data_IF_440265042383
#
_entry.id   IF_440265042383
#
_cell.length_a   1.000
_cell.length_b   1.000
_cell.length_c   1.000
_cell.angle_alpha   90.00
_cell.angle_beta   90.00
_cell.angle_gamma   90.00
#
_symmetry.space_group_name_H-M   'P 1'
#
loop_
_entity.id
_entity.type
_entity.pdbx_description
1 polymer ?
#
# COMPACT_ATOMS: atom_id res chain seq x y z
N UNK A 1 6.61 26.14 -12.57
CA UNK A 1 5.67 27.46 -13.41
C UNK A 1 5.57 27.56 -14.59
N UNK A 2 6.88 26.85 -15.31
CA UNK A 2 7.30 27.50 -16.86
C UNK A 2 6.99 25.64 -17.07
N UNK A 3 5.94 25.90 -17.84
CA UNK A 3 5.10 24.39 -19.25
C UNK A 3 5.89 24.56 -20.54
N UNK A 4 6.35 25.36 -21.14
CA UNK A 4 7.07 25.85 -22.49
C UNK A 4 8.18 26.64 -22.52
N UNK A 5 9.37 25.45 -21.98
CA UNK A 5 10.92 25.84 -21.93
C UNK A 5 11.52 26.01 -23.19
N UNK A 6 11.91 26.55 -23.61
CA UNK A 6 12.37 26.80 -25.59
C UNK A 6 14.23 26.55 -24.74
N UNK A 7 14.76 25.94 -25.23
CA UNK A 7 16.58 25.96 -25.39
C UNK A 7 16.82 25.87 -26.54
N UNK A 8 17.41 26.90 -26.86
CA UNK A 8 18.16 27.30 -28.16
C UNK A 8 19.83 26.90 -28.34
N UNK A 9 20.50 25.74 -28.81
CA UNK A 9 21.76 25.82 -28.03
C UNK A 9 22.37 26.54 -29.42
N UNK A 10 23.20 27.79 -29.12
CA UNK A 10 24.22 28.37 -30.18
C UNK A 10 26.03 27.59 -29.47
N UNK A 11 26.23 27.00 -31.01
CA UNK A 11 27.27 26.46 -30.72
C UNK A 11 28.17 27.83 -31.50
N UNK A 12 29.05 27.88 -30.96
CA UNK A 12 30.92 28.50 -31.78
C UNK A 12 32.01 28.36 -31.31
N UNK A 13 32.70 27.30 -32.57
CA UNK A 13 33.69 26.67 -32.91
C UNK A 13 34.56 27.68 -33.28
N UNK A 14 35.42 27.73 -32.15
CA UNK A 14 37.44 28.48 -32.54
C UNK A 14 38.09 27.45 -33.27
N UNK A 15 38.41 27.10 -34.48
CA UNK A 15 39.24 26.83 -35.07
C UNK A 15 40.94 26.85 -34.16
N UNK A 16 41.34 28.11 -34.05
CA UNK A 16 42.27 28.28 -33.74
C UNK A 16 42.80 27.85 -32.09
N UNK A 17 41.90 27.98 -31.49
CA UNK A 17 42.36 26.79 -29.83
C UNK A 17 41.63 25.42 -29.45
N UNK A 18 41.19 25.13 -31.21
CA UNK A 18 40.72 23.71 -31.27
C UNK A 18 39.74 23.40 -29.73
N UNK A 19 38.55 24.73 -29.36
CA UNK A 19 37.45 24.72 -28.91
C UNK A 19 35.96 24.90 -29.62
N UNK A 20 35.22 24.24 -28.62
CA UNK A 20 34.19 24.37 -28.83
C UNK A 20 33.52 25.26 -27.89
N UNK A 21 32.63 25.89 -27.87
CA UNK A 21 31.69 26.99 -26.84
C UNK A 21 30.53 26.55 -26.98
N UNK A 22 29.57 26.01 -26.29
CA UNK A 22 28.12 25.72 -26.39
C UNK A 22 27.18 26.99 -25.53
N UNK A 23 26.47 27.63 -25.83
CA UNK A 23 26.03 28.93 -24.97
C UNK A 23 24.62 28.40 -25.41
N UNK A 24 23.70 28.30 -24.12
CA UNK A 24 22.26 27.90 -24.27
C UNK A 24 21.38 28.91 -23.80
N UNK A 25 20.85 29.70 -24.83
CA UNK A 25 19.64 30.29 -24.26
C UNK A 25 18.44 29.41 -23.61
N UNK A 26 18.24 30.38 -22.89
CA UNK A 26 16.61 29.35 -21.97
C UNK A 26 15.50 30.34 -22.05
N UNK A 27 14.41 31.07 -23.10
CA UNK A 27 13.36 30.86 -22.91
C UNK A 27 12.57 30.74 -22.01
N UNK A 28 12.25 30.93 -20.65
CA UNK A 28 11.10 30.52 -19.84
C UNK A 28 10.00 30.29 -20.25
N UNK A 29 9.19 31.51 -21.06
CA UNK A 29 8.22 31.35 -21.01
C UNK A 29 6.97 32.08 -20.28
N UNK A 30 5.79 32.36 -20.54
CA UNK A 30 4.95 32.73 -19.22
C UNK A 30 4.71 31.32 -18.26
N UNK A 31 4.43 31.62 -17.14
CA UNK A 31 3.97 30.93 -16.08
C UNK A 31 2.84 30.27 -16.19
N UNK A 32 2.49 28.91 -16.02
CA UNK A 32 1.50 28.00 -16.50
C UNK A 32 0.67 27.79 -14.85
N UNK A 33 -0.45 27.82 -14.89
CA UNK A 33 -1.54 27.81 -13.90
C UNK A 33 -2.36 26.26 -14.21
N UNK A 34 -2.15 25.45 -13.60
CA UNK A 34 -3.16 24.32 -13.99
C UNK A 34 -4.78 24.87 -13.79
N UNK A 35 -5.45 23.95 -15.10
CA UNK A 35 -6.86 24.45 -15.32
C UNK A 35 -7.48 23.24 -14.74
N UNK A 36 -8.13 22.67 -15.06
CA UNK A 36 -8.94 21.27 -14.70
C UNK A 36 -8.02 20.22 -14.91
N UNK A 37 -8.21 19.25 -14.14
CA UNK A 37 -8.51 18.13 -13.82
C UNK A 37 -9.08 17.31 -14.16
N UNK A 38 -8.55 16.64 -15.16
CA UNK A 38 -9.99 15.38 -15.46
C UNK A 38 -9.11 13.66 -15.80
N UNK A 39 -10.27 13.09 -14.93
CA UNK A 39 -9.89 11.40 -14.99
C UNK A 39 -10.60 11.00 -15.45
N UNK A 40 -10.51 10.04 -16.76
CA UNK A 40 -10.76 9.15 -17.62
C UNK A 40 -10.19 7.68 -17.74
N UNK A 41 -11.47 6.90 -18.22
CA UNK A 41 -10.87 5.42 -18.34
C UNK A 41 -11.40 4.64 -16.71
N UNK A 42 -11.70 4.86 -15.80
CA UNK A 42 -11.68 4.74 -14.68
C UNK A 42 -13.30 4.38 -14.56
N UNK A 43 -13.72 3.30 -14.50
CA UNK A 43 -14.97 2.76 -14.72
C UNK A 43 -15.65 1.95 -13.59
N UNK A 44 -14.46 1.39 -12.46
CA UNK A 44 -14.41 0.92 -11.62
C UNK A 44 -14.45 1.63 -10.22
N UNK A 45 -13.48 2.21 -10.42
CA UNK A 45 -11.83 3.10 -9.67
C UNK A 45 -12.62 4.03 -8.94
N UNK A 46 -13.75 4.69 -8.07
CA UNK A 46 -14.31 6.29 -8.28
C UNK A 46 -13.39 7.18 -8.03
N UNK A 47 -13.35 8.38 -8.87
CA UNK A 47 -12.67 9.69 -8.78
C UNK A 47 -11.77 9.98 -7.50
N UNK A 48 -12.56 10.00 -6.81
CA UNK A 48 -11.60 10.79 -5.30
C UNK A 48 -10.30 9.99 -4.96
N UNK A 49 -10.35 8.29 -5.56
CA UNK A 49 -9.53 7.68 -5.61
C UNK A 49 -8.18 8.09 -6.50
N UNK A 50 -8.32 8.03 -7.23
CA UNK A 50 -7.11 8.13 -8.06
C UNK A 50 -6.76 9.89 -7.28
N UNK A 51 -7.72 11.11 -7.46
CA UNK A 51 -7.69 12.25 -6.82
C UNK A 51 -6.83 12.68 -5.85
N UNK A 52 -7.13 11.80 -4.99
CA UNK A 52 -6.20 11.75 -3.83
C UNK A 52 -4.52 11.81 -3.38
N UNK A 53 -4.35 10.60 -4.75
CA UNK A 53 -2.86 10.30 -4.81
C UNK A 53 -2.12 11.43 -5.64
N UNK A 54 -2.91 12.27 -6.21
CA UNK A 54 -2.45 13.63 -6.82
C UNK A 54 -1.61 14.42 -5.95
N UNK A 55 -0.74 15.31 -6.60
CA UNK A 55 0.33 15.98 -6.05
C UNK A 55 0.46 17.62 -6.70
N UNK A 56 -0.76 17.88 -7.38
CA UNK A 56 -0.81 19.24 -8.47
C UNK A 56 -2.61 19.31 -7.99
N UNK A 57 -2.43 20.44 -7.93
CA UNK A 57 -4.47 20.48 -7.86
C UNK A 57 -3.72 21.95 -8.96
N UNK A 58 -5.39 22.22 -9.06
CA UNK A 58 -6.36 22.97 -9.42
C UNK A 58 -6.13 24.62 -9.42
N UNK A 59 -5.38 25.19 -9.85
CA UNK A 59 -5.36 26.77 -9.55
C UNK A 59 -3.62 27.23 -9.53
N UNK A 60 -3.29 25.73 -9.18
CA UNK A 60 -1.30 25.80 -8.41
C UNK A 60 -0.74 26.40 -10.02
N UNK A 61 0.13 26.43 -9.93
CA UNK A 61 1.87 26.73 -10.61
C UNK A 61 1.93 25.24 -11.13
N UNK A 62 2.08 24.61 -12.36
CA UNK A 62 2.48 23.60 -13.26
C UNK A 62 3.72 23.09 -12.32
N UNK A 63 4.01 21.98 -12.25
CA UNK A 63 4.67 21.20 -12.01
C UNK A 63 5.31 20.08 -12.43
N UNK A 64 6.32 19.62 -13.33
CA UNK A 64 6.49 18.62 -14.28
C UNK A 64 6.74 17.53 -12.95
N UNK A 65 7.39 17.47 -11.78
CA UNK A 65 7.88 16.92 -10.68
C UNK A 65 6.73 16.60 -10.20
N UNK A 66 5.26 17.37 -10.01
CA UNK A 66 4.56 17.17 -9.12
C UNK A 66 3.90 16.32 -10.04
N UNK A 67 3.47 16.09 -11.29
CA UNK A 67 3.43 15.64 -12.38
C UNK A 67 3.63 14.22 -12.09
N UNK A 68 4.63 13.89 -12.21
CA UNK A 68 5.54 12.71 -12.86
C UNK A 68 5.40 11.76 -11.12
N UNK A 69 4.99 12.58 -9.95
CA UNK A 69 5.15 12.30 -8.51
C UNK A 69 3.35 11.38 -8.83
N UNK A 70 2.64 12.65 -8.90
CA UNK A 70 1.39 12.00 -9.54
C UNK A 70 0.81 10.54 -9.73
N UNK A 71 1.84 10.80 -11.28
CA UNK A 71 1.76 9.27 -11.98
C UNK A 71 2.35 8.09 -11.20
N UNK A 72 3.42 8.51 -10.29
CA UNK A 72 3.47 7.42 -9.56
C UNK A 72 2.95 6.72 -8.51
N UNK A 73 2.40 7.95 -8.15
CA UNK A 73 1.73 7.60 -7.04
C UNK A 73 0.09 6.40 -7.21
N UNK A 74 -0.75 6.84 -8.16
CA UNK A 74 -1.58 6.59 -8.79
C UNK A 74 -1.15 5.18 -9.37
N UNK A 75 -0.04 4.91 -9.91
CA UNK A 75 0.75 3.30 -10.36
C UNK A 75 1.10 2.68 -9.19
N UNK A 76 1.23 3.38 -8.26
CA UNK A 76 1.30 2.33 -6.77
C UNK A 76 0.08 2.00 -6.41
N UNK A 77 -1.04 2.08 -6.45
CA UNK A 77 -2.17 2.04 -6.16
C UNK A 77 -2.32 0.24 -6.50
N UNK A 78 -1.69 0.28 -8.02
CA UNK A 78 -1.87 -1.51 -8.11
C UNK A 78 -3.07 -1.50 -8.84
N UNK A 79 -4.10 -0.74 -9.37
CA UNK A 79 -5.07 -0.91 -9.67
C UNK A 79 -5.64 -1.06 -10.85
N UNK A 80 -4.38 -0.26 -11.91
CA UNK A 80 -4.19 0.26 -13.11
C UNK A 80 -3.24 -1.05 -14.11
N UNK A 81 -2.85 -1.63 -15.58
CA UNK A 81 -2.06 -2.27 -15.86
C UNK A 81 -0.92 -1.43 -15.91
N UNK A 82 0.02 -2.56 -16.20
CA UNK A 82 1.17 -1.69 -15.76
C UNK A 82 1.34 -0.66 -17.77
N UNK A 83 2.31 0.58 -17.23
CA UNK A 83 2.09 1.34 -18.18
C UNK A 83 0.30 2.29 -18.57
N UNK A 84 -0.69 1.56 -18.15
CA UNK A 84 -2.12 2.00 -18.24
C UNK A 84 -2.08 3.28 -17.57
N UNK A 85 -1.26 3.77 -16.61
CA UNK A 85 -1.73 5.69 -16.26
C UNK A 85 -1.03 6.24 -17.17
N UNK A 86 -1.56 7.16 -17.63
CA UNK A 86 -1.37 8.09 -18.13
C UNK A 86 -1.38 9.46 -17.91
N UNK A 87 -0.56 10.36 -17.68
CA UNK A 87 -0.87 12.05 -17.37
C UNK A 87 -0.15 13.07 -18.82
N UNK A 88 -1.65 13.34 -19.31
CA UNK A 88 -1.42 14.26 -20.21
C UNK A 88 -1.79 15.56 -20.03
N UNK A 89 -0.80 16.48 -20.44
CA UNK A 89 -1.32 17.86 -20.58
C UNK A 89 -1.97 18.56 -21.98
N UNK A 90 -2.87 19.23 -21.90
CA UNK A 90 -3.75 19.82 -23.05
C UNK A 90 -3.88 21.34 -22.49
N UNK A 91 -3.55 22.15 -23.52
CA UNK A 91 -3.76 23.97 -23.69
C UNK A 91 -5.54 23.53 -22.67
N UNK A 92 -5.33 24.46 -21.69
CA UNK A 92 -6.29 24.77 -21.03
C UNK A 92 -7.11 25.95 -22.18
N UNK A 93 -8.50 26.86 -21.29
CA UNK A 93 -9.42 28.06 -21.84
C UNK A 93 -8.27 29.64 -22.15
N UNK A 94 -8.26 29.42 -21.36
CA UNK A 94 -6.87 30.75 -21.24
C UNK A 94 -5.74 30.54 -21.35
N UNK A 95 -5.23 31.45 -22.13
CA UNK A 95 -3.90 31.75 -22.79
C UNK A 95 -2.43 31.06 -21.24
N UNK A 96 -3.00 31.46 -20.04
CA UNK A 96 -1.90 30.87 -19.25
C UNK A 96 -2.13 29.74 -18.10
N UNK A 97 -3.06 29.02 -18.85
CA UNK A 97 -3.73 27.64 -18.30
C UNK A 97 -3.49 26.56 -19.11
N UNK A 98 -3.24 25.23 -18.20
CA UNK A 98 -3.14 23.92 -18.59
C UNK A 98 -3.62 22.95 -18.32
N UNK A 99 -4.59 22.51 -18.76
CA UNK A 99 -5.54 21.08 -18.37
C UNK A 99 -4.59 20.00 -18.06
N UNK A 100 -5.16 19.01 -17.10
CA UNK A 100 -4.54 17.64 -17.06
C UNK A 100 -5.66 16.80 -17.16
N UNK A 101 -5.07 15.35 -18.14
CA UNK A 101 -6.12 14.56 -18.16
C UNK A 101 -5.37 13.36 -17.92
N UNK A 102 -5.73 13.01 -17.34
CA UNK A 102 -4.98 11.30 -16.17
C UNK A 102 -5.76 10.49 -17.04
N UNK A 103 -5.31 10.00 -18.03
CA UNK A 103 -5.87 8.38 -18.43
C UNK A 103 -5.80 7.35 -17.72
N UNK A 104 -6.42 5.91 -17.47
CA UNK A 104 -6.37 4.91 -16.76
C UNK A 104 -6.66 3.99 -17.41
N UNK A 105 -6.20 2.52 -17.21
CA UNK A 105 -6.59 1.60 -17.94
C UNK A 105 -6.61 0.74 -16.34
N UNK A 106 -7.68 0.19 -16.23
CA UNK A 106 -8.22 -0.60 -15.19
C UNK A 106 -7.70 -1.62 -15.38
N UNK A 107 -7.36 -2.89 -14.32
CA UNK A 107 -7.32 -4.24 -14.37
C UNK A 107 -8.08 -4.77 -13.03
N UNK A 108 -8.07 -5.89 -13.21
CA UNK A 108 -8.80 -6.98 -12.01
C UNK A 108 -7.95 -6.41 -10.88
N UNK A 109 -8.50 -6.50 -9.72
CA UNK A 109 -8.31 -6.24 -8.46
C UNK A 109 -7.91 -7.38 -7.58
N UNK A 110 -9.28 -8.46 -8.10
CA UNK A 110 -9.85 -9.45 -7.19
C UNK A 110 -8.54 -10.47 -7.95
N UNK A 111 -8.39 -11.23 -6.58
CA UNK A 111 -7.55 -12.59 -6.52
C UNK A 111 -8.29 -14.05 -5.88
N UNK A 112 -7.67 -14.73 -6.41
CA UNK A 112 -8.61 -16.10 -5.81
C UNK A 112 -7.02 -17.03 -6.19
N UNK A 113 -6.66 -17.75 -4.91
CA UNK A 113 -5.52 -18.76 -4.99
C UNK A 113 -6.17 -19.89 -4.29
N UNK A 114 -6.63 -21.39 -4.64
CA UNK A 114 -5.94 -22.50 -4.08
C UNK A 114 -4.86 -23.31 -4.32
N UNK A 115 -4.52 -23.99 -3.07
CA UNK A 115 -3.45 -24.61 -2.98
C UNK A 115 -3.63 -26.33 -2.28
N UNK A 116 -3.50 -27.33 -2.53
CA UNK A 116 -3.30 -28.52 -2.08
C UNK A 116 -2.08 -28.91 -2.19
N UNK A 117 -1.35 -29.77 -0.96
CA UNK A 117 -0.52 -30.41 -1.01
C UNK A 117 -0.37 -31.31 -0.06
N UNK A 118 1.04 -32.56 -0.03
CA UNK A 118 1.32 -33.06 1.05
C UNK A 118 2.22 -33.11 1.64
N UNK A 119 2.62 -32.88 3.11
CA UNK A 119 3.54 -32.83 3.35
C UNK A 119 3.72 -34.28 5.09
N UNK A 120 4.80 -34.71 5.15
CA UNK A 120 5.12 -35.68 6.14
C UNK A 120 5.21 -35.14 7.36
N UNK A 121 4.92 -34.24 7.74
CA UNK A 121 4.38 -33.55 9.10
C UNK A 121 3.20 -33.17 9.17
N UNK A 122 2.05 -32.56 8.35
CA UNK A 122 1.01 -31.97 8.09
C UNK A 122 0.10 -32.94 7.25
N UNK A 123 0.87 -34.02 6.62
CA UNK A 123 -0.14 -34.89 6.12
C UNK A 123 -1.15 -33.93 4.99
N UNK A 124 -2.01 -34.03 4.61
CA UNK A 124 -2.70 -33.05 3.65
C UNK A 124 -3.07 -31.63 4.22
N UNK A 125 -2.47 -30.55 3.34
CA UNK A 125 -2.70 -29.49 3.18
C UNK A 125 -3.37 -28.70 2.48
N UNK A 126 -4.24 -28.48 2.80
CA UNK A 126 -5.40 -27.32 1.73
C UNK A 126 -5.57 -25.48 2.28
N UNK A 127 -5.05 -24.97 0.94
CA UNK A 127 -5.20 -23.40 1.49
C UNK A 127 -6.38 -22.91 0.51
N UNK A 128 -6.40 -22.02 0.86
CA UNK A 128 -7.50 -20.93 -0.35
C UNK A 128 -7.67 -19.42 0.54
N UNK A 129 -7.34 -18.52 -0.63
CA UNK A 129 -7.03 -17.30 -0.37
C UNK A 129 -8.10 -16.62 -1.46
N UNK A 130 -8.94 -15.41 -0.83
CA UNK A 130 -9.67 -14.64 -2.11
C UNK A 130 -9.52 -13.32 -1.46
N UNK A 131 -8.71 -12.42 -1.99
CA UNK A 131 -8.49 -10.86 -2.03
C UNK A 131 -9.13 -10.01 -3.24
N UNK A 132 -9.38 -8.85 -2.58
CA UNK A 132 -10.25 -7.91 -3.29
C UNK A 132 -9.83 -6.28 -2.93
N UNK A 133 -8.61 -5.99 -3.89
CA UNK A 133 -7.22 -4.69 -3.32
C UNK A 133 -8.79 -3.75 -3.38
N UNK A 134 -9.50 -3.49 -4.81
CA UNK A 134 -10.54 -1.90 -4.44
C UNK A 134 -11.66 -2.32 -4.68
N UNK A 135 -12.19 -2.64 -3.26
CA UNK A 135 -13.29 -3.05 -3.19
C UNK A 135 -14.13 -2.22 -3.34
N UNK A 136 -15.30 -2.74 -3.99
CA UNK A 136 -16.13 -1.48 -4.54
C UNK A 136 -15.93 0.51 -5.22
N UNK A 137 -14.81 -0.03 -5.46
CA UNK A 137 -14.23 1.00 -6.24
C UNK A 137 -13.10 2.16 -5.53
N UNK A 138 -13.33 1.65 -3.83
CA UNK A 138 -13.18 2.69 -3.27
C UNK A 138 -11.49 2.80 -2.72
N UNK A 139 -10.95 1.82 -2.94
CA UNK A 139 -9.72 1.68 -2.51
C UNK A 139 -9.21 0.79 -1.56
N UNK A 140 -10.49 -0.18 -0.87
CA UNK A 140 -10.41 -0.25 0.29
C UNK A 140 -10.15 -1.60 -0.32
N UNK A 141 -9.27 -2.47 0.71
CA UNK A 141 -8.51 -4.09 0.06
C UNK A 141 -9.21 -5.22 1.77
N UNK A 142 -9.97 -6.29 1.12
CA UNK A 142 -10.96 -7.48 1.81
C UNK A 142 -9.86 -8.34 1.63
N UNK A 143 -9.60 -9.14 2.57
CA UNK A 143 -8.92 -10.42 1.97
C UNK A 143 -9.66 -11.70 3.05
N UNK A 144 -10.03 -12.79 2.62
CA UNK A 144 -10.07 -14.25 3.13
C UNK A 144 -9.16 -15.36 3.13
N UNK A 145 -8.71 -15.67 3.79
CA UNK A 145 -7.76 -16.51 4.01
C UNK A 145 -8.37 -18.46 4.96
N UNK A 146 -8.17 -19.04 4.47
CA UNK A 146 -8.32 -20.27 5.35
C UNK A 146 -7.26 -21.67 4.94
N UNK A 147 -6.28 -21.90 5.79
CA UNK A 147 -5.43 -23.13 5.48
C UNK A 147 -5.87 -24.26 6.89
N UNK A 148 -6.14 -25.50 6.32
CA UNK A 148 -6.19 -26.62 6.53
C UNK A 148 -5.32 -27.62 6.47
N UNK A 149 -5.00 -28.43 7.76
CA UNK A 149 -3.91 -29.04 7.61
C UNK A 149 -4.71 -30.22 8.97
N UNK A 150 -3.78 -31.76 8.35
CA UNK A 150 -4.26 -32.40 10.53
C UNK A 150 -3.84 -31.59 11.34
N UNK A 151 -2.91 -31.09 11.44
CA UNK A 151 -2.27 -30.33 12.76
C UNK A 151 -2.61 -28.52 13.29
N UNK A 152 -2.95 -28.06 11.70
CA UNK A 152 -3.37 -26.55 11.90
C UNK A 152 -4.41 -26.40 10.85
N UNK A 153 -5.38 -25.88 11.59
CA UNK A 153 -6.24 -24.77 11.27
C UNK A 153 -6.30 -23.21 11.56
N UNK A 154 -6.15 -22.51 10.27
CA UNK A 154 -6.06 -20.82 10.42
C UNK A 154 -7.37 -20.59 9.59
N UNK A 155 -8.04 -19.25 10.22
CA UNK A 155 -8.94 -18.83 9.11
C UNK A 155 -8.57 -17.08 9.39
N UNK A 156 -8.71 -16.62 8.12
CA UNK A 156 -8.49 -14.88 8.97
C UNK A 156 -9.31 -14.33 7.79
N UNK A 157 -9.72 -12.99 8.11
CA UNK A 157 -10.28 -11.99 7.30
C UNK A 157 -9.69 -10.82 8.14
N UNK A 158 -9.45 -9.83 7.12
CA UNK A 158 -8.76 -8.87 6.95
C UNK A 158 -9.26 -7.30 5.84
N UNK A 159 -9.59 -6.71 6.96
CA UNK A 159 -9.94 -5.35 6.18
C UNK A 159 -9.24 -4.30 6.44
N UNK A 160 -8.59 -4.08 4.98
CA UNK A 160 -7.85 -2.16 5.20
C UNK A 160 -8.98 -1.17 4.18
N UNK A 161 -8.45 0.08 4.49
CA UNK A 161 -8.43 1.23 4.23
C UNK A 161 -7.92 2.51 4.50
N UNK A 162 -7.00 2.89 3.50
CA UNK A 162 -5.88 3.64 3.60
C UNK A 162 -6.43 5.17 4.12
N UNK A 163 -7.73 5.36 3.78
CA UNK A 163 -8.13 6.73 4.21
C UNK A 163 -9.72 6.86 4.36
N UNK A 164 -9.65 6.46 5.53
CA UNK A 164 -10.70 5.61 6.75
C UNK A 164 -11.68 7.25 6.55
N UNK A 165 -13.09 7.27 6.56
CA UNK A 165 -13.46 8.50 6.07
C UNK A 165 -13.32 9.79 5.75
N UNK A 166 -12.60 9.30 4.55
CA UNK A 166 -12.00 10.54 3.75
C UNK A 166 -10.98 10.96 3.81
N UNK A 167 -9.97 10.37 5.30
CA UNK A 167 -9.44 11.39 6.28
C UNK A 167 -8.01 10.85 5.68
N UNK A 168 -6.79 11.24 6.10
CA UNK A 168 -5.66 10.54 5.99
C UNK A 168 -5.11 9.81 7.41
N UNK A 169 -6.33 9.62 7.80
CA UNK A 169 -6.36 7.83 8.73
C UNK A 169 -5.97 6.74 8.34
N UNK A 170 -5.23 5.73 8.39
CA UNK A 170 -5.54 4.58 7.67
C UNK A 170 -6.18 3.78 8.81
N UNK A 171 -7.17 2.63 7.95
CA UNK A 171 -7.91 1.77 9.03
C UNK A 171 -7.59 0.70 8.68
N UNK A 172 -7.02 -0.63 9.59
CA UNK A 172 -7.19 -1.80 9.19
C UNK A 172 -7.56 -2.40 10.35
N UNK A 173 -8.29 -3.51 10.38
CA UNK A 173 -9.12 -4.83 11.15
C UNK A 173 -8.26 -6.22 10.84
N UNK A 174 -8.13 -6.76 11.92
CA UNK A 174 -8.42 -8.34 11.49
C UNK A 174 -8.65 -9.72 12.44
N UNK A 175 -9.67 -10.20 11.75
CA UNK A 175 -9.90 -11.47 12.64
C UNK A 175 -9.76 -12.74 12.14
N UNK A 176 -9.32 -13.31 13.08
CA UNK A 176 -8.46 -14.63 13.38
C UNK A 176 -9.32 -15.93 13.90
N UNK A 177 -9.53 -17.06 13.53
CA UNK A 177 -8.98 -18.31 14.54
C UNK A 177 -7.74 -18.81 13.83
N UNK A 178 -7.24 -19.58 14.84
CA UNK A 178 -5.70 -20.71 15.30
C UNK A 178 -6.11 -21.53 15.74
N UNK A 179 -5.92 -22.85 15.18
CA UNK A 179 -5.73 -24.01 15.76
C UNK A 179 -4.73 -24.60 15.40
N UNK A 180 -4.09 -25.21 16.41
CA UNK A 180 -2.79 -26.07 16.44
C UNK A 180 -2.70 -27.12 17.16
N UNK A 181 -2.46 -28.47 16.80
CA UNK A 181 -2.14 -29.70 17.34
C UNK A 181 -0.94 -29.90 17.00
N UNK A 182 -0.26 -29.90 18.96
CA UNK A 182 1.09 -30.77 19.12
C UNK A 182 0.93 -31.85 19.61
N UNK A 183 1.82 -32.70 19.59
CA UNK A 183 1.77 -33.85 19.78
C UNK A 183 1.02 -34.00 21.54
N UNK A 184 1.04 -33.12 22.22
CA UNK A 184 0.86 -33.39 23.78
C UNK A 184 -0.70 -32.51 24.19
N UNK A 185 -0.69 -31.33 23.02
CA UNK A 185 -1.52 -30.62 23.79
C UNK A 185 -2.21 -29.25 22.25
N UNK A 186 -3.66 -29.22 22.16
CA UNK A 186 -3.61 -28.69 21.36
C UNK A 186 -4.02 -26.74 21.49
N UNK A 187 -3.29 -25.75 20.62
CA UNK A 187 -3.35 -24.49 21.10
C UNK A 187 -4.62 -24.06 20.32
N UNK A 188 -5.63 -23.65 20.50
CA UNK A 188 -6.63 -22.58 19.93
C UNK A 188 -6.63 -21.39 20.57
N UNK A 189 -6.52 -20.23 19.40
CA UNK A 189 -6.70 -18.55 19.47
C UNK A 189 -8.00 -18.24 18.54
N UNK A 190 -8.52 -17.24 19.33
CA UNK A 190 -9.28 -16.49 18.69
C UNK A 190 -9.50 -15.37 19.02
N UNK A 191 -9.38 -14.44 18.07
CA UNK A 191 -9.29 -13.04 18.35
C UNK A 191 -9.41 -12.25 17.11
N UNK A 192 -8.65 -11.04 17.56
CA UNK A 192 -9.07 -9.69 16.70
C UNK A 192 -7.88 -8.52 16.92
N UNK A 193 -7.62 -7.90 16.16
CA UNK A 193 -7.09 -6.32 16.02
C UNK A 193 -7.57 -5.06 15.39
N UNK A 194 -7.67 -4.21 15.57
CA UNK A 194 -7.90 -2.97 14.83
C UNK A 194 -6.86 -1.85 14.92
N UNK A 195 -6.49 -1.34 13.91
CA UNK A 195 -5.07 -0.59 13.57
C UNK A 195 -5.58 0.60 13.20
N UNK A 196 -5.43 2.21 13.81
CA UNK A 196 -5.28 3.31 12.88
C UNK A 196 -3.73 3.78 13.45
N UNK A 197 -3.43 4.19 11.73
CA UNK A 197 -2.11 4.69 11.56
C UNK A 197 -2.69 6.14 11.14
N UNK A 198 -1.47 7.28 11.16
CA UNK A 198 -1.79 8.31 10.61
C UNK A 198 -0.12 8.51 9.94
N UNK A 199 -0.58 9.21 8.95
CA UNK A 199 1.12 10.13 8.80
C UNK A 199 1.06 11.46 8.57
N UNK A 200 2.06 11.64 9.77
CA UNK A 200 2.44 13.05 10.55
C UNK A 200 2.80 14.00 9.20
N UNK A 201 4.05 13.19 8.91
CA UNK A 201 4.40 14.10 7.00
C UNK A 201 5.11 13.41 6.28
N UNK A 202 5.85 13.33 5.33
CA UNK A 202 6.45 12.94 4.38
C UNK A 202 7.46 11.16 5.05
N UNK A 203 8.15 11.50 6.28
CA UNK A 203 9.26 10.73 6.97
C UNK A 203 8.31 10.10 7.92
N UNK A 204 7.74 10.66 8.84
CA UNK A 204 7.25 10.08 9.85
C UNK A 204 5.80 9.41 9.92
N UNK A 205 5.27 8.51 10.77
CA UNK A 205 3.87 8.20 10.56
C UNK A 205 3.86 7.35 11.92
N UNK A 206 2.99 7.47 12.60
CA UNK A 206 2.03 6.65 13.59
C UNK A 206 1.07 5.97 13.95
N UNK A 207 1.60 4.84 14.55
CA UNK A 207 -0.19 3.46 14.12
C UNK A 207 -0.24 3.13 15.56
N UNK A 208 -1.42 2.61 16.01
CA UNK A 208 -1.90 2.05 17.38
C UNK A 208 -2.50 0.90 17.08
N UNK A 209 -2.62 -0.13 17.63
CA UNK A 209 -2.98 -0.98 17.17
C UNK A 209 -3.02 -2.02 18.53
N UNK A 210 -4.74 -1.86 18.51
CA UNK A 210 -5.48 -2.92 19.84
C UNK A 210 -5.89 -4.13 19.23
N UNK A 211 -5.44 -5.10 20.38
CA UNK A 211 -5.49 -6.39 19.88
C UNK A 211 -6.28 -7.43 21.14
N UNK A 212 -7.28 -7.94 20.72
CA UNK A 212 -8.02 -8.72 21.59
C UNK A 212 -7.69 -10.42 21.26
N UNK A 213 -7.58 -11.34 21.93
CA UNK A 213 -7.25 -12.56 21.58
C UNK A 213 -7.84 -13.33 22.91
N UNK A 214 -8.38 -14.33 22.76
CA UNK A 214 -8.78 -15.41 23.69
C UNK A 214 -8.06 -16.49 23.16
N UNK A 215 -7.05 -17.35 23.71
CA UNK A 215 -6.16 -18.48 23.59
C UNK A 215 -6.55 -19.12 24.55
N UNK A 216 -6.48 -20.47 23.82
CA UNK A 216 -6.48 -21.84 25.09
C UNK A 216 -5.91 -22.92 24.29
N UNK A 217 -5.57 -23.56 25.40
CA UNK A 217 -4.73 -24.93 25.39
C UNK A 217 -5.67 -25.99 26.06
N UNK A 218 -5.99 -27.14 25.39
CA UNK A 218 -6.21 -27.92 25.62
C UNK A 218 -5.18 -29.46 25.53
N UNK A 219 -5.12 -30.62 26.47
CA UNK A 219 -4.86 -31.99 26.78
C UNK A 219 -5.26 -32.74 25.69
N UNK A 220 -3.75 -32.75 25.06
CA UNK A 220 -4.56 -33.85 23.98
C UNK A 220 -4.19 -35.26 24.21
N UNK A 221 -5.04 -36.37 23.22
CA UNK A 221 -5.92 -37.30 24.23
C UNK A 221 -4.79 -38.49 24.28
N UNK A 222 -3.08 -38.24 24.12
CA UNK A 222 -2.45 -38.90 24.05
C UNK A 222 -1.83 -39.02 25.54
N UNK A 223 -1.79 -37.86 26.13
CA UNK A 223 -0.91 -36.82 27.33
C UNK A 223 -1.27 -36.64 28.42
N UNK A 224 -2.05 -37.89 29.57
CA UNK A 224 -2.76 -37.43 30.93
C UNK A 224 -1.73 -37.65 31.86
N UNK A 225 -0.45 -37.53 31.23
CA UNK A 225 0.70 -37.25 32.47
C UNK A 225 1.14 -35.79 32.87
N UNK A 226 1.62 -36.12 33.82
CA UNK A 226 1.46 -34.54 34.74
C UNK A 226 1.91 -33.69 34.49
N UNK A 227 2.81 -33.71 33.61
CA UNK A 227 4.13 -32.69 32.92
C UNK A 227 2.80 -31.70 31.81
N UNK A 228 1.49 -32.95 31.11
CA UNK A 228 1.02 -32.27 30.45
C UNK A 228 -0.01 -31.43 31.21
N UNK A 229 0.04 -31.92 31.89
CA UNK A 229 -2.05 -31.35 33.01
C UNK A 229 -0.62 -29.59 33.19
N UNK A 230 0.02 -29.98 33.58
CA UNK A 230 0.82 -28.70 33.99
C UNK A 230 0.95 -27.62 33.48
N UNK A 231 1.83 -27.94 31.91
CA UNK A 231 1.73 -27.22 30.81
C UNK A 231 0.13 -26.67 30.58
N UNK A 232 -0.70 -27.41 30.46
CA UNK A 232 -2.05 -26.79 30.32
C UNK A 232 -2.55 -25.66 31.64
N UNK A 233 -2.38 -26.00 32.43
CA UNK A 233 -2.67 -25.58 33.72
C UNK A 233 -2.12 -23.89 34.29
N UNK A 234 -1.03 -24.19 33.20
CA UNK A 234 -0.04 -22.67 33.45
C UNK A 234 0.06 -21.62 31.99
N UNK A 235 -0.77 -22.57 31.14
CA UNK A 235 -1.26 -21.68 29.79
C UNK A 235 -2.82 -21.83 29.77
N UNK A 236 -3.32 -22.02 30.37
CA UNK A 236 -4.70 -22.24 30.50
C UNK A 236 -5.54 -21.20 29.85
N UNK A 237 -6.95 -21.36 29.46
CA UNK A 237 -7.99 -20.53 28.44
C UNK A 237 -8.13 -18.90 29.39
N UNK A 238 -7.37 -17.98 27.63
CA UNK A 238 -6.99 -16.59 28.64
C UNK A 238 -7.67 -15.50 27.89
N UNK A 239 -8.22 -14.30 28.10
CA UNK A 239 -8.18 -13.24 28.17
C UNK A 239 -7.36 -12.10 27.38
N UNK A 240 -6.20 -12.12 26.50
CA UNK A 240 -5.40 -11.52 26.33
C UNK A 240 -5.92 -9.84 25.73
N UNK A 241 -5.62 -8.64 26.10
CA UNK A 241 -5.97 -7.61 25.94
C UNK A 241 -4.43 -6.48 25.45
N UNK A 242 -4.34 -6.06 24.07
CA UNK A 242 -2.92 -5.59 24.36
C UNK A 242 -3.06 -4.26 23.57
N UNK A 243 -2.51 -3.42 23.60
CA UNK A 243 -1.65 -2.18 22.96
C UNK A 243 -0.24 -1.86 22.36
N UNK A 244 -0.68 -1.86 21.50
CA UNK A 244 0.70 -1.37 20.59
C UNK A 244 0.89 -0.05 20.05
N UNK A 245 1.94 0.80 20.41
CA UNK A 245 2.01 2.11 19.42
C UNK A 245 3.29 2.14 18.85
N UNK A 246 2.86 2.62 17.84
CA UNK A 246 4.72 2.73 17.06
C UNK A 246 4.87 3.76 15.76
N UNK A 247 5.92 4.61 16.47
CA UNK A 247 6.59 5.47 15.17
C UNK A 247 7.50 4.80 14.76
N UNK A 248 7.05 5.15 13.10
CA UNK A 248 8.17 4.75 12.10
C UNK A 248 8.71 6.12 11.51
N UNK A 249 9.46 5.97 11.01
CA UNK A 249 11.05 7.29 10.76
C UNK A 249 11.66 6.76 9.81
N UNK A 250 10.90 7.02 8.15
CA UNK A 250 11.29 6.32 6.97
C UNK A 250 11.68 7.29 5.82
N UNK A 251 13.08 7.55 5.68
CA UNK A 251 13.62 8.47 4.82
C UNK A 251 14.12 8.19 3.41
N UNK A 252 13.96 6.89 3.20
CA UNK A 252 14.57 5.81 2.07
C UNK A 252 14.40 6.29 0.68
N UNK A 253 15.13 6.50 -0.07
CA UNK A 253 14.75 7.01 -0.99
C UNK A 253 13.88 6.30 -2.27
N UNK A 254 14.11 4.72 -1.78
CA UNK A 254 13.32 4.07 -2.26
C UNK A 254 12.98 2.86 -1.04
N UNK A 255 11.63 2.65 -0.89
CA UNK A 255 11.20 1.49 -0.05
C UNK A 255 11.65 -0.12 -0.16
N UNK A 256 11.73 -0.35 -1.82
CA UNK A 256 11.98 -1.69 -2.02
C UNK A 256 13.65 -1.88 -2.17
N UNK A 257 14.14 -1.16 -2.95
CA UNK A 257 15.53 -0.66 -2.77
C UNK A 257 16.11 0.41 -2.61
N UNK A 258 16.47 0.43 -1.40
CA UNK A 258 17.22 1.66 -0.89
C UNK A 258 18.54 1.68 -1.03
N UNK A 259 18.48 2.96 -1.62
CA UNK A 259 20.35 3.43 -1.93
C UNK A 259 20.74 4.47 -0.78
N UNK A 260 19.78 5.03 -0.10
CA UNK A 260 20.09 6.28 0.30
C UNK A 260 18.69 6.57 1.86
N UNK A 261 19.17 6.47 2.80
CA UNK A 261 18.11 6.94 3.90
C UNK A 261 18.35 6.03 4.56
N UNK A 262 17.59 6.34 6.36
CA UNK A 262 17.58 5.76 7.29
C UNK A 262 16.16 4.76 6.92
N UNK A 263 15.57 4.09 8.25
CA UNK A 263 14.38 3.21 8.37
C UNK A 263 14.63 2.87 9.85
N UNK A 264 13.53 3.24 10.84
CA UNK A 264 13.56 2.76 12.11
C UNK A 264 11.96 2.98 12.62
N UNK A 265 11.99 1.99 13.54
CA UNK A 265 10.29 1.99 14.17
C UNK A 265 10.68 1.79 15.81
N UNK A 266 10.30 2.52 16.77
CA UNK A 266 10.14 2.52 18.07
C UNK A 266 8.87 1.88 18.44
#
# INVERSE_FOLDING_TARGET
GYAYVNLVPNTSVSETKKQVALNIEIDKGPKIRIGRIRIVGNQKTRDKVIRREMRIYEGEYFSSTGLKRSERLINRLGFFEPGGVRVRTVRGVAQDTMDIVVEVKEKSTGTFQVGAGFSTLENFVAQAQIAQNNLFGRGQSLSLQATLSSIRSIANVRFADDYFLDSRVRFATNLYRFESRFENFTRTSLGGDIMLGYPINDDWSFSGTYKLEKAGAEVGGFGNDAASRNLVNLYGSGLTSSLRLTLYYDTRNNRLFPTDGLFTSA
#
